data_IF_492219684248
#
_entry.id   IF_492219684248
#
_cell.length_a   1.000
_cell.length_b   1.000
_cell.length_c   1.000
_cell.angle_alpha   90.00
_cell.angle_beta   90.00
_cell.angle_gamma   90.00
#
_symmetry.space_group_name_H-M   'P 1'
#
loop_
_entity.id
_entity.type
_entity.pdbx_description
1 polymer ?
#
# COMPACT_ATOMS: atom_id res chain seq x y z
N UNK A 1 0.66 -27.04 51.40
CA UNK A 1 -0.43 -27.77 50.65
C UNK A 1 -0.22 -27.65 49.59
N UNK A 2 -0.37 -29.36 49.75
CA UNK A 2 0.32 -29.94 47.94
C UNK A 2 -0.98 -29.63 46.85
N UNK A 3 -0.45 -28.59 45.97
CA UNK A 3 -1.26 -28.74 44.36
C UNK A 3 -1.96 -29.97 44.27
N UNK A 4 -3.19 -29.89 44.22
CA UNK A 4 -3.55 -31.55 43.73
C UNK A 4 -3.13 -31.66 42.36
N UNK A 5 -2.81 -33.10 42.38
CA UNK A 5 -2.44 -33.42 41.29
C UNK A 5 -3.00 -32.95 40.08
N UNK A 6 -2.88 -32.94 38.76
CA UNK A 6 -3.92 -33.03 37.25
C UNK A 6 -4.76 -34.17 37.56
N UNK A 7 -5.62 -34.28 37.38
CA UNK A 7 -6.41 -35.51 36.94
C UNK A 7 -5.91 -35.83 35.44
N UNK A 8 -5.27 -36.94 35.43
CA UNK A 8 -4.50 -36.93 34.28
C UNK A 8 -5.56 -38.23 33.28
N UNK A 9 -6.84 -37.35 32.94
CA UNK A 9 -8.04 -38.13 31.83
C UNK A 9 -6.87 -38.68 30.25
N UNK A 10 -7.71 -40.28 30.24
CA UNK A 10 -7.39 -40.91 28.85
C UNK A 10 -7.97 -40.31 27.65
N UNK A 11 -7.68 -40.91 26.80
CA UNK A 11 -8.02 -40.28 25.28
C UNK A 11 -9.16 -40.43 25.17
N UNK A 12 -9.79 -41.74 25.59
CA UNK A 12 -11.39 -42.45 25.32
C UNK A 12 -11.83 -41.58 26.18
N UNK A 13 -12.11 -41.34 27.52
CA UNK A 13 -12.63 -40.15 28.63
C UNK A 13 -12.89 -39.08 28.10
N UNK A 14 -11.76 -38.53 27.39
CA UNK A 14 -12.42 -36.93 26.61
C UNK A 14 -12.86 -37.26 25.36
N UNK A 15 -13.11 -38.29 24.43
CA UNK A 15 -14.07 -38.72 23.32
C UNK A 15 -15.13 -38.90 23.86
N UNK A 16 -15.72 -39.81 25.22
CA UNK A 16 -16.89 -39.80 25.89
C UNK A 16 -17.64 -38.16 26.44
N UNK A 17 -16.54 -37.74 27.02
CA UNK A 17 -17.28 -36.30 27.39
C UNK A 17 -17.20 -35.27 26.09
N UNK A 18 -17.08 -34.93 24.93
CA UNK A 18 -17.33 -34.71 23.99
C UNK A 18 -18.76 -35.13 23.59
N UNK A 19 -18.95 -36.41 23.71
CA UNK A 19 -19.72 -37.10 23.23
C UNK A 19 -21.31 -36.83 23.97
N UNK A 20 -21.34 -36.79 25.59
CA UNK A 20 -22.36 -36.03 26.33
C UNK A 20 -22.33 -34.60 25.90
N UNK A 21 -21.34 -34.06 25.81
CA UNK A 21 -21.47 -32.64 25.65
C UNK A 21 -22.29 -32.59 24.30
N UNK A 22 -21.65 -32.58 23.02
CA UNK A 22 -22.57 -32.54 22.05
C UNK A 22 -24.04 -32.98 22.31
N UNK A 23 -24.46 -34.78 22.90
CA UNK A 23 -25.63 -34.87 23.02
C UNK A 23 -26.44 -33.54 24.34
N UNK A 24 -25.92 -33.27 24.97
CA UNK A 24 -26.81 -32.43 25.80
C UNK A 24 -26.98 -30.69 24.91
N UNK A 25 -26.01 -30.48 23.79
CA UNK A 25 -26.17 -29.20 23.20
C UNK A 25 -27.12 -29.63 21.85
N UNK A 26 -27.35 -30.34 21.25
CA UNK A 26 -27.74 -31.35 20.66
C UNK A 26 -27.07 -30.77 19.45
N UNK A 27 -25.87 -30.56 19.08
CA UNK A 27 -25.44 -29.75 17.87
C UNK A 27 -23.95 -30.40 18.55
N UNK A 28 -23.06 -30.07 17.48
CA UNK A 28 -21.48 -30.23 17.53
C UNK A 28 -20.52 -28.91 18.80
N UNK A 29 -20.44 -29.29 19.28
CA UNK A 29 -19.97 -27.74 19.97
C UNK A 29 -18.60 -27.38 19.63
N UNK A 30 -18.76 -26.00 19.74
CA UNK A 30 -16.64 -25.20 19.85
C UNK A 30 -16.06 -25.88 20.93
N UNK A 31 -14.98 -25.79 21.24
CA UNK A 31 -13.53 -25.77 21.50
C UNK A 31 -14.29 -24.59 23.04
N UNK A 32 -14.69 -23.39 22.74
CA UNK A 32 -15.30 -23.00 23.89
C UNK A 32 -16.37 -23.18 24.69
N UNK A 33 -17.51 -23.95 24.14
CA UNK A 33 -18.17 -24.70 24.45
C UNK A 33 -18.28 -26.01 24.99
N UNK A 34 -17.38 -26.77 24.46
CA UNK A 34 -16.69 -27.97 25.36
C UNK A 34 -16.09 -27.60 26.39
N UNK A 35 -14.75 -26.87 26.33
CA UNK A 35 -14.36 -26.80 27.68
C UNK A 35 -15.49 -25.83 29.27
N UNK A 36 -16.49 -24.86 28.75
CA UNK A 36 -17.50 -24.91 29.48
C UNK A 36 -18.50 -25.72 30.00
N UNK A 37 -18.51 -26.68 29.32
CA UNK A 37 -19.46 -27.61 29.65
C UNK A 37 -19.02 -29.15 29.74
N UNK A 38 -17.91 -29.21 29.78
CA UNK A 38 -17.08 -30.69 30.33
C UNK A 38 -16.17 -30.43 31.33
N UNK A 39 -15.75 -32.19 31.68
CA UNK A 39 -15.32 -31.85 33.20
C UNK A 39 -13.65 -32.02 33.19
N UNK A 40 -13.70 -31.59 31.46
CA UNK A 40 -12.29 -31.58 31.10
C UNK A 40 -11.56 -30.46 30.64
N UNK A 41 -10.37 -29.97 31.21
CA UNK A 41 -9.99 -28.80 31.22
C UNK A 41 -8.90 -28.64 29.70
N UNK A 42 -8.61 -27.60 28.88
CA UNK A 42 -8.24 -27.01 27.28
C UNK A 42 -7.19 -27.68 27.72
N UNK A 43 -5.89 -28.06 28.61
CA UNK A 43 -4.81 -28.44 28.86
C UNK A 43 -4.57 -30.05 28.72
N UNK A 44 -5.67 -30.80 29.00
CA UNK A 44 -5.77 -31.82 29.17
C UNK A 44 -6.37 -32.50 27.15
N UNK A 45 -7.25 -32.01 26.89
CA UNK A 45 -7.74 -31.63 25.34
C UNK A 45 -6.31 -31.81 24.69
N UNK A 46 -5.62 -30.55 25.08
CA UNK A 46 -4.44 -30.28 23.99
C UNK A 46 -3.53 -31.04 23.90
N UNK A 47 -2.96 -31.66 25.29
CA UNK A 47 -1.76 -32.27 25.36
C UNK A 47 -2.20 -33.62 24.88
N UNK A 48 -3.77 -34.62 24.31
CA UNK A 48 -3.77 -35.54 24.04
C UNK A 48 -3.88 -35.29 22.55
N UNK A 49 -4.60 -34.40 22.06
CA UNK A 49 -5.20 -34.77 21.17
C UNK A 49 -4.70 -33.58 20.33
N UNK A 50 -3.80 -32.48 20.41
CA UNK A 50 -3.11 -31.30 20.28
C UNK A 50 -3.96 -30.42 19.53
N UNK A 51 -5.07 -30.80 18.90
CA UNK A 51 -6.03 -29.49 18.88
C UNK A 51 -7.24 -29.88 18.81
N UNK A 52 -8.22 -29.56 18.81
CA UNK A 52 -9.70 -29.58 18.90
C UNK A 52 -10.40 -30.26 17.90
N UNK A 53 -9.76 -29.95 16.87
CA UNK A 53 -10.17 -30.81 15.52
C UNK A 53 -9.55 -32.01 15.20
N UNK A 54 -8.56 -32.61 16.18
CA UNK A 54 -8.24 -33.71 15.85
C UNK A 54 -9.57 -34.69 17.00
N UNK A 55 -9.22 -33.61 18.23
CA UNK A 55 -10.51 -34.27 19.25
C UNK A 55 -11.96 -34.99 18.27
N UNK A 56 -12.72 -34.28 16.94
CA UNK A 56 -13.67 -33.91 17.03
C UNK A 56 -13.48 -35.43 15.60
N UNK A 57 -12.53 -35.20 15.02
CA UNK A 57 -12.39 -36.33 14.07
C UNK A 57 -11.84 -38.07 14.65
N UNK A 58 -11.08 -37.82 16.39
CA UNK A 58 -11.72 -38.77 16.95
C UNK A 58 -12.88 -39.58 17.51
N UNK A 59 -13.38 -38.39 17.55
CA UNK A 59 -14.96 -38.90 18.10
C UNK A 59 -15.96 -39.15 16.77
N UNK A 60 -15.52 -39.06 15.54
CA UNK A 60 -16.36 -39.50 14.49
C UNK A 60 -16.49 -38.45 13.82
N UNK A 61 -16.52 -37.35 13.94
CA UNK A 61 -17.38 -36.02 13.58
C UNK A 61 -16.47 -35.25 12.56
N UNK A 62 -16.99 -34.68 11.47
CA UNK A 62 -16.34 -33.68 10.93
C UNK A 62 -16.26 -32.17 11.38
N UNK A 63 -14.67 -31.67 11.75
CA UNK A 63 -14.68 -30.40 12.17
C UNK A 63 -15.48 -29.18 11.44
N UNK A 64 -16.37 -28.93 12.03
CA UNK A 64 -16.67 -27.32 11.80
C UNK A 64 -15.33 -26.69 10.66
N UNK A 65 -15.27 -26.21 9.33
CA UNK A 65 -14.69 -25.27 9.15
C UNK A 65 -15.23 -23.98 9.62
N UNK A 66 -13.36 -23.89 10.50
CA UNK A 66 -13.75 -22.36 11.23
C UNK A 66 -13.43 -21.61 9.34
N UNK A 67 -14.82 -20.50 9.04
CA UNK A 67 -14.71 -19.85 8.23
C UNK A 67 -14.00 -18.84 8.66
N UNK A 68 -13.01 -18.52 7.80
CA UNK A 68 -12.18 -17.60 8.04
C UNK A 68 -12.64 -16.22 8.07
N UNK A 69 -13.19 -15.63 9.00
CA UNK A 69 -13.49 -14.74 9.27
C UNK A 69 -12.80 -13.60 8.33
N UNK A 70 -12.98 -13.10 6.96
CA UNK A 70 -12.16 -11.97 6.53
C UNK A 70 -11.94 -11.05 7.63
N UNK A 71 -10.38 -10.62 7.22
CA UNK A 71 -10.03 -9.83 8.34
C UNK A 71 -10.51 -8.74 8.53
N UNK A 72 -10.93 -7.75 9.10
CA UNK A 72 -11.43 -5.86 9.41
C UNK A 72 -10.59 -5.87 7.69
N UNK A 73 -11.10 -4.71 6.92
CA UNK A 73 -10.38 -4.01 6.42
C UNK A 73 -9.93 -3.28 7.22
N UNK A 74 -8.36 -1.94 6.52
CA UNK A 74 -7.72 -1.65 7.52
C UNK A 74 -8.15 0.02 8.22
N UNK A 75 -8.84 0.59 7.16
CA UNK A 75 -10.02 1.48 7.37
C UNK A 75 -10.53 1.59 9.04
N UNK A 76 -11.03 0.13 8.95
CA UNK A 76 -11.88 -0.32 10.36
C UNK A 76 -11.12 -0.28 11.28
N UNK A 77 -9.45 -0.69 11.40
CA UNK A 77 -8.57 -0.33 12.73
C UNK A 77 -8.26 1.13 12.73
N UNK A 78 -8.30 1.48 11.43
CA UNK A 78 -7.58 3.43 12.22
C UNK A 78 -8.66 4.12 12.57
N UNK A 79 -10.17 4.34 12.06
CA UNK A 79 -11.30 4.99 12.36
C UNK A 79 -11.92 4.18 13.83
N UNK A 80 -11.72 2.78 14.57
CA UNK A 80 -11.16 2.84 15.87
C UNK A 80 -10.38 3.36 16.62
N UNK A 81 -9.19 3.60 15.94
CA UNK A 81 -8.22 4.13 16.41
C UNK A 81 -8.23 6.12 16.90
N UNK A 82 -8.69 6.44 15.84
CA UNK A 82 -8.84 7.59 15.67
C UNK A 82 -10.17 8.44 16.86
N UNK A 83 -11.15 7.28 16.98
CA UNK A 83 -12.42 7.60 17.84
C UNK A 83 -12.06 7.20 18.94
N UNK A 84 -11.30 6.73 19.55
CA UNK A 84 -10.16 6.28 20.70
C UNK A 84 -9.63 7.31 21.41
N UNK A 85 -8.25 7.90 20.37
CA UNK A 85 -8.27 9.33 20.24
C UNK A 85 -9.14 10.53 20.82
N UNK A 86 -10.71 10.78 19.76
CA UNK A 86 -11.24 11.61 19.90
C UNK A 86 -12.00 11.81 21.69
N UNK A 87 -12.43 10.85 21.54
CA UNK A 87 -13.29 10.35 23.04
C UNK A 87 -12.01 10.21 24.50
N UNK A 88 -10.79 9.94 23.95
CA UNK A 88 -9.83 10.01 25.35
C UNK A 88 -9.14 10.90 25.41
N UNK A 89 -8.68 11.77 24.42
CA UNK A 89 -7.45 13.18 23.91
C UNK A 89 -6.36 12.48 24.86
N UNK A 90 -5.91 11.00 24.06
CA UNK A 90 -4.87 10.37 24.92
C UNK A 90 -4.62 9.00 24.03
N UNK A 91 -3.54 9.07 23.30
CA UNK A 91 -2.73 7.12 22.84
C UNK A 91 -3.78 6.49 24.20
N UNK A 92 -3.81 5.35 23.22
CA UNK A 92 -4.77 3.99 23.85
C UNK A 92 -3.25 3.31 24.28
N UNK A 93 -2.76 3.24 25.58
CA UNK A 93 -1.96 1.85 25.92
C UNK A 93 -2.97 0.19 25.52
N UNK A 94 -1.97 -0.14 25.44
CA UNK A 94 -2.41 -1.57 24.88
C UNK A 94 -3.59 -2.28 26.06
N UNK A 95 -3.52 -1.84 27.01
CA UNK A 95 -4.58 -2.54 28.21
C UNK A 95 -5.92 -1.70 28.16
N UNK A 96 -5.36 -0.58 27.93
CA UNK A 96 -7.14 0.65 27.25
C UNK A 96 -7.73 -0.03 26.16
N UNK A 97 -7.12 -0.48 25.02
CA UNK A 97 -7.24 -1.31 24.14
C UNK A 97 -8.49 -2.88 24.18
N UNK A 98 -8.03 -3.16 25.37
CA UNK A 98 -8.57 -4.28 25.68
C UNK A 98 -9.92 -4.21 26.80
N UNK A 99 -9.42 -3.20 27.84
CA UNK A 99 -10.56 -2.66 28.59
C UNK A 99 -11.59 -1.95 28.18
N UNK A 100 -11.43 -0.98 27.60
CA UNK A 100 -12.28 -0.28 26.81
C UNK A 100 -13.08 -1.19 25.48
N UNK A 101 -12.74 -2.76 25.64
CA UNK A 101 -13.20 -4.01 24.09
C UNK A 101 -13.21 -3.16 22.67
N UNK A 102 -12.07 -2.70 22.92
CA UNK A 102 -12.26 -1.93 21.12
C UNK A 102 -12.33 -2.67 20.22
N UNK A 103 -13.14 -3.07 18.79
CA UNK A 103 -12.62 -3.87 17.84
C UNK A 103 -12.22 -2.61 17.11
N UNK A 104 -11.42 -3.59 15.63
CA UNK A 104 -10.63 -4.47 15.94
C UNK A 104 -10.09 -5.09 17.07
N UNK A 105 -9.96 -5.96 17.37
CA UNK A 105 -8.63 -6.37 18.43
C UNK A 105 -7.48 -5.86 18.61
N UNK A 106 -7.10 -5.94 19.88
CA UNK A 106 -5.20 -5.69 19.59
C UNK A 106 -4.65 -6.70 18.76
N UNK A 107 -5.04 -8.26 18.94
CA UNK A 107 -4.11 -9.20 18.39
C UNK A 107 -4.26 -9.44 16.66
N UNK A 108 -5.50 -8.92 16.19
CA UNK A 108 -6.02 -8.53 15.44
C UNK A 108 -5.45 -7.57 14.49
N UNK A 109 -4.92 -6.85 15.36
CA UNK A 109 -4.02 -5.36 14.83
C UNK A 109 -2.43 -5.71 15.07
N UNK A 110 -1.78 -6.57 15.40
CA UNK A 110 -0.60 -7.16 15.28
C UNK A 110 -0.43 -8.10 13.78
N UNK A 111 -1.41 -9.09 13.87
CA UNK A 111 -1.56 -9.58 12.63
C UNK A 111 -1.60 -8.97 11.15
N UNK A 112 -2.38 -7.91 11.43
CA UNK A 112 -2.79 -7.07 9.84
C UNK A 112 -1.94 -6.27 9.82
N UNK A 113 -1.13 -5.31 10.73
CA UNK A 113 0.01 -4.95 10.47
C UNK A 113 1.49 -4.77 10.65
N UNK A 114 1.32 -6.26 11.18
CA UNK A 114 3.05 -6.56 11.28
C UNK A 114 2.98 -5.98 12.57
N UNK A 115 3.28 -4.92 13.62
CA UNK A 115 3.60 -3.68 13.84
C UNK A 115 3.77 -4.14 15.63
N UNK A 116 4.62 -3.47 16.13
CA UNK A 116 4.68 -3.44 17.88
C UNK A 116 3.25 -2.23 17.89
N UNK A 117 2.47 -2.34 19.13
CA UNK A 117 1.85 -1.29 19.71
C UNK A 117 1.82 0.14 19.50
N UNK A 118 3.55 0.28 20.20
CA UNK A 118 4.10 1.63 19.85
C UNK A 118 4.21 2.24 18.75
N UNK A 119 4.05 1.59 17.15
CA UNK A 119 4.60 2.05 16.53
C UNK A 119 3.18 2.29 15.55
N UNK A 120 1.73 1.80 16.55
CA UNK A 120 0.30 2.23 15.64
C UNK A 120 -0.10 3.47 15.54
N UNK A 121 0.49 4.89 16.15
CA UNK A 121 0.22 6.03 16.41
C UNK A 121 0.82 6.77 15.01
N UNK A 122 2.22 5.87 14.48
CA UNK A 122 2.57 6.39 13.62
C UNK A 122 2.62 6.44 12.10
N UNK A 123 1.58 5.05 12.13
CA UNK A 123 0.60 4.52 11.20
C UNK A 123 -0.44 5.09 10.71
N UNK A 124 -1.42 5.18 12.02
CA UNK A 124 -2.32 6.42 11.99
C UNK A 124 -1.96 7.71 11.58
N UNK A 125 -1.35 8.24 12.07
CA UNK A 125 -0.81 9.58 11.30
C UNK A 125 -0.34 9.38 10.46
N UNK A 126 0.16 8.52 9.68
CA UNK A 126 0.87 8.47 8.09
C UNK A 126 -0.61 8.13 7.54
N UNK A 127 -1.70 7.37 7.59
CA UNK A 127 -3.08 7.35 7.11
C UNK A 127 -3.85 8.62 7.52
N UNK A 128 -3.85 9.14 8.34
CA UNK A 128 -4.73 10.19 8.43
C UNK A 128 -4.39 11.64 8.28
N UNK A 129 -3.05 12.10 8.18
CA UNK A 129 -2.31 13.03 7.46
C UNK A 129 -2.98 13.59 6.11
N UNK A 130 -3.40 12.82 5.30
CA UNK A 130 -4.09 12.87 3.80
C UNK A 130 -5.42 13.61 4.21
N UNK A 131 -6.27 13.05 5.13
CA UNK A 131 -7.43 12.95 6.11
C UNK A 131 -7.78 14.15 6.79
N UNK A 132 -8.79 14.90 5.94
CA UNK A 132 -9.06 16.45 6.39
C UNK A 132 -10.15 16.09 7.82
N UNK A 133 -10.66 14.74 7.78
CA UNK A 133 -11.40 14.62 9.04
C UNK A 133 -11.26 14.13 9.97
N UNK A 134 -9.27 13.64 10.26
CA UNK A 134 -8.77 13.60 11.36
C UNK A 134 -8.01 14.27 11.88
N UNK A 135 -8.15 15.60 11.26
CA UNK A 135 -7.29 17.23 11.38
C UNK A 135 -6.85 17.14 13.18
N UNK A 136 -8.28 17.29 13.73
CA UNK A 136 -8.24 17.02 15.27
C UNK A 136 -7.75 16.41 15.87
N UNK A 137 -7.04 14.93 15.75
CA UNK A 137 -6.74 14.41 16.88
C UNK A 137 -5.06 14.34 16.17
N UNK A 138 -4.80 14.66 15.34
CA UNK A 138 -3.72 14.35 14.85
C UNK A 138 -2.48 15.20 16.17
N UNK A 139 -2.68 16.33 16.53
CA UNK A 139 -1.70 17.04 17.42
C UNK A 139 -1.44 16.17 18.74
N UNK A 140 -2.74 14.93 18.91
CA UNK A 140 -2.67 14.40 20.03
C UNK A 140 -1.87 12.95 19.91
N UNK A 141 -1.34 13.02 19.03
CA UNK A 141 0.37 11.86 18.53
C UNK A 141 1.49 12.88 18.47
N UNK A 142 2.78 12.64 19.71
CA UNK A 142 3.55 13.12 20.06
C UNK A 142 4.11 12.77 18.74
N UNK A 143 5.88 13.90 18.38
CA UNK A 143 6.28 14.04 17.31
C UNK A 143 7.72 12.52 17.69
N UNK A 144 7.35 11.63 17.46
CA UNK A 144 8.70 10.27 17.01
C UNK A 144 9.01 10.11 15.71
N UNK A 145 9.88 9.10 15.94
CA UNK A 145 9.97 9.16 14.25
C UNK A 145 9.20 7.80 13.64
N UNK A 146 9.00 8.01 12.65
CA UNK A 146 8.19 6.56 11.94
C UNK A 146 9.41 5.53 12.26
N UNK A 147 9.24 4.09 12.56
CA UNK A 147 9.92 2.94 12.30
C UNK A 147 10.34 2.75 10.83
N UNK A 148 11.08 2.62 10.40
CA UNK A 148 11.90 2.64 9.10
C UNK A 148 11.06 0.95 8.13
N UNK A 149 10.39 0.27 9.24
CA UNK A 149 10.04 -0.80 8.87
C UNK A 149 8.52 -0.26 7.87
N UNK A 150 7.30 0.28 8.07
CA UNK A 150 6.19 0.85 8.12
C UNK A 150 6.63 2.33 6.98
N UNK A 151 7.83 2.53 6.69
CA UNK A 151 7.88 4.01 5.45
C UNK A 151 7.64 3.13 4.05
N UNK A 152 6.82 2.19 3.68
CA UNK A 152 6.36 2.12 2.54
C UNK A 152 5.54 0.98 2.16
N UNK A 153 4.57 1.32 3.37
CA UNK A 153 3.55 0.38 2.12
C UNK A 153 2.45 1.15 2.98
N UNK A 154 1.99 1.86 3.92
CA UNK A 154 1.19 3.23 4.36
C UNK A 154 1.11 4.19 4.44
N UNK A 155 1.63 4.97 3.98
CA UNK A 155 1.38 6.92 3.71
C UNK A 155 2.95 7.15 3.56
N UNK A 156 2.95 8.27 2.84
CA UNK A 156 4.08 8.48 1.86
C UNK A 156 5.34 8.68 2.61
N UNK A 157 6.22 7.50 2.83
CA UNK A 157 7.50 7.07 3.13
C UNK A 157 8.29 8.85 3.18
N UNK A 158 7.69 10.14 3.05
CA UNK A 158 8.84 10.79 3.05
C UNK A 158 7.76 12.43 3.55
N UNK A 159 7.49 12.97 4.34
CA UNK A 159 7.55 13.72 5.77
C UNK A 159 8.61 14.85 5.44
N UNK A 160 9.56 13.57 5.08
CA UNK A 160 11.47 14.46 4.80
C UNK A 160 11.42 14.88 3.44
N UNK A 161 10.54 14.03 2.59
CA UNK A 161 10.26 14.49 0.92
C UNK A 161 10.35 15.62 1.18
N UNK A 162 8.63 16.01 1.48
CA UNK A 162 8.05 17.14 1.19
C UNK A 162 9.00 18.99 2.00
N UNK A 163 10.17 18.53 3.23
CA UNK A 163 10.84 19.57 3.47
C UNK A 163 11.88 20.30 2.24
N UNK A 164 12.10 18.83 1.62
CA UNK A 164 12.85 19.53 0.86
C UNK A 164 12.61 19.81 -1.07
N UNK A 165 10.68 19.65 -0.99
CA UNK A 165 9.89 19.57 -2.42
C UNK A 165 9.33 20.90 -2.43
N UNK A 166 9.48 21.94 -3.19
CA UNK A 166 8.91 22.69 -3.12
C UNK A 166 7.06 22.84 -2.99
N UNK A 167 6.50 23.74 -1.98
CA UNK A 167 5.65 23.46 -1.39
C UNK A 167 4.19 23.52 -2.48
N UNK A 168 4.91 24.27 -4.17
CA UNK A 168 3.41 23.98 -4.85
C UNK A 168 3.31 22.29 -5.97
N UNK A 169 4.95 21.38 -4.87
CA UNK A 169 3.99 19.50 -5.44
C UNK A 169 3.50 19.23 -4.48
N UNK A 170 3.57 20.18 -3.43
CA UNK A 170 2.62 19.43 -1.89
C UNK A 170 1.70 18.41 -2.54
N UNK A 171 0.71 18.96 -3.01
CA UNK A 171 -0.48 18.49 -3.75
C UNK A 171 -0.18 17.29 -4.36
N UNK A 172 0.92 16.67 -5.01
CA UNK A 172 0.87 15.95 -6.18
C UNK A 172 0.60 14.44 -5.94
N UNK A 173 0.64 14.09 -4.43
CA UNK A 173 0.15 12.79 -4.52
C UNK A 173 -1.03 12.57 -4.29
N UNK A 174 -2.15 13.74 -3.60
CA UNK A 174 -3.19 13.78 -3.44
C UNK A 174 -4.01 13.69 -4.88
N UNK A 175 -3.81 14.28 -5.42
CA UNK A 175 -4.73 15.09 -6.75
C UNK A 175 -4.11 13.47 -7.53
N UNK A 176 -3.28 12.82 -7.54
CA UNK A 176 -3.22 11.81 -7.79
C UNK A 176 -3.75 10.37 -7.57
N UNK A 177 -4.75 10.70 -6.77
CA UNK A 177 -5.59 10.04 -5.80
C UNK A 177 -6.76 9.86 -5.91
N UNK A 178 -7.11 11.41 -7.05
CA UNK A 178 -8.31 11.76 -7.47
C UNK A 178 -9.29 12.56 -6.38
N UNK A 179 -8.09 13.01 -5.56
CA UNK A 179 -8.74 13.98 -4.47
C UNK A 179 -8.42 15.47 -5.40
N UNK A 180 -8.96 15.76 -6.18
CA UNK A 180 -9.61 17.02 -6.74
C UNK A 180 -9.48 16.80 -8.54
N UNK A 181 -9.08 18.53 -8.98
CA UNK A 181 -9.58 18.53 -10.02
C UNK A 181 -8.09 17.74 -11.13
N UNK A 182 -8.45 16.57 -11.90
CA UNK A 182 -7.59 15.82 -13.02
C UNK A 182 -6.40 16.40 -13.61
N UNK A 183 -7.22 17.71 -14.26
CA UNK A 183 -5.94 18.59 -15.04
C UNK A 183 -4.98 19.51 -13.69
N UNK A 184 -5.38 20.04 -12.48
CA UNK A 184 -4.46 20.16 -11.69
C UNK A 184 -3.47 19.14 -11.79
N UNK A 185 -4.00 17.99 -11.46
CA UNK A 185 -3.19 16.88 -11.58
C UNK A 185 -1.54 16.78 -12.55
N UNK A 186 -2.26 17.47 -13.96
CA UNK A 186 -1.69 17.17 -14.80
C UNK A 186 -0.97 18.23 -15.27
N UNK A 187 -1.18 19.57 -14.80
CA UNK A 187 0.07 20.73 -14.69
C UNK A 187 0.92 20.40 -13.11
N UNK A 188 0.57 19.50 -11.73
CA UNK A 188 1.95 19.56 -11.19
C UNK A 188 2.61 18.10 -11.69
N UNK A 189 2.62 17.30 -12.84
CA UNK A 189 2.98 16.48 -13.24
C UNK A 189 4.11 17.18 -14.40
N UNK A 190 3.34 17.94 -14.96
CA UNK A 190 4.26 19.01 -15.83
C UNK A 190 4.99 20.22 -15.07
N UNK A 191 5.55 20.54 -13.81
CA UNK A 191 5.50 21.23 -13.43
C UNK A 191 7.00 20.03 -12.39
N UNK A 192 6.45 19.26 -12.29
CA UNK A 192 7.60 17.96 -11.43
C UNK A 192 8.53 18.02 -12.45
N UNK A 193 7.94 17.51 -13.85
CA UNK A 193 9.22 17.31 -15.11
C UNK A 193 10.25 18.50 -14.90
N UNK A 194 9.31 19.93 -15.14
CA UNK A 194 10.20 21.02 -15.04
C UNK A 194 11.31 21.31 -14.01
N UNK A 195 11.06 21.09 -12.54
CA UNK A 195 11.61 20.94 -11.63
C UNK A 195 12.78 20.08 -11.58
N UNK A 196 12.47 18.92 -12.43
CA UNK A 196 13.84 17.78 -12.41
C UNK A 196 15.05 18.29 -13.41
N UNK A 197 14.18 19.50 -14.38
CA UNK A 197 15.65 19.82 -15.76
C UNK A 197 15.29 19.64 -16.82
N UNK A 198 13.69 19.03 -17.34
CA UNK A 198 12.83 18.68 -18.64
C UNK A 198 12.36 20.37 -19.30
N UNK A 199 12.29 20.22 -20.49
CA UNK A 199 11.60 21.45 -20.80
C UNK A 199 10.45 20.54 -21.94
N UNK A 200 9.56 21.00 -20.79
CA UNK A 200 8.25 20.45 -20.34
C UNK A 200 7.39 21.17 -21.84
N UNK A 201 6.59 20.81 -22.77
CA UNK A 201 5.50 21.14 -23.53
C UNK A 201 4.11 20.42 -22.89
N UNK A 202 3.05 21.14 -22.88
CA UNK A 202 2.16 20.93 -22.50
C UNK A 202 0.96 21.00 -23.13
N UNK A 203 0.12 19.77 -23.96
CA UNK A 203 -0.89 19.86 -24.84
C UNK A 203 -2.09 19.80 -23.98
N UNK A 204 -2.64 18.63 -23.22
CA UNK A 204 -3.85 19.14 -22.37
C UNK A 204 -4.77 18.82 -23.63
N UNK A 205 -6.26 18.65 -22.98
CA UNK A 205 -7.47 18.61 -23.66
C UNK A 205 -7.78 19.63 -24.47
N UNK A 206 -6.52 20.61 -25.13
CA UNK A 206 -6.79 21.08 -26.57
C UNK A 206 -7.21 20.74 -27.92
N UNK A 207 -8.42 20.35 -28.13
CA UNK A 207 -8.65 19.86 -29.22
C UNK A 207 -7.89 19.03 -29.81
N UNK A 208 -8.40 17.41 -29.43
CA UNK A 208 -7.67 16.64 -30.05
C UNK A 208 -7.39 15.31 -29.40
N UNK A 209 -6.66 14.06 -29.49
CA UNK A 209 -5.75 13.32 -29.06
C UNK A 209 -4.68 13.31 -29.05
N UNK A 210 -4.66 13.93 -27.49
CA UNK A 210 -3.31 14.36 -27.16
C UNK A 210 -2.21 13.54 -25.78
N UNK A 211 -1.44 13.61 -25.94
CA UNK A 211 -1.16 13.19 -24.64
C UNK A 211 -0.89 14.59 -23.73
N UNK A 212 -0.79 14.37 -22.24
CA UNK A 212 -0.76 15.40 -21.59
C UNK A 212 0.11 16.21 -21.92
N UNK A 213 1.46 16.10 -21.77
CA UNK A 213 2.60 16.77 -22.68
C UNK A 213 4.14 15.53 -22.99
N UNK A 214 4.85 16.41 -23.20
CA UNK A 214 5.94 16.06 -23.84
C UNK A 214 7.55 16.94 -23.14
N UNK A 215 8.07 15.98 -22.49
CA UNK A 215 9.14 16.70 -21.40
C UNK A 215 10.41 16.31 -22.08
N UNK A 216 11.55 17.17 -22.55
CA UNK A 216 12.36 16.81 -23.08
C UNK A 216 13.96 17.18 -22.50
N UNK A 217 14.18 16.45 -22.89
CA UNK A 217 16.02 17.16 -22.63
C UNK A 217 17.46 17.02 -23.63
N UNK A 218 17.81 18.58 -23.95
CA UNK A 218 18.05 18.04 -25.38
C UNK A 218 19.65 18.02 -25.03
N UNK A 219 20.12 18.00 -24.39
CA UNK A 219 21.48 17.36 -23.24
C UNK A 219 22.21 15.87 -23.99
N UNK A 220 20.79 15.39 -22.96
CA UNK A 220 20.73 13.68 -23.23
C UNK A 220 20.17 13.36 -24.43
N UNK A 221 19.56 13.77 -25.19
CA UNK A 221 18.89 13.99 -26.55
C UNK A 221 17.94 12.81 -26.56
N UNK A 222 16.93 12.78 -25.50
CA UNK A 222 16.13 12.14 -25.28
C UNK A 222 14.38 13.09 -25.45
N UNK A 223 13.49 12.42 -24.88
CA UNK A 223 12.11 12.92 -24.95
C UNK A 223 11.14 11.70 -23.94
N UNK A 224 10.21 12.11 -23.43
CA UNK A 224 9.42 11.78 -22.09
C UNK A 224 8.20 12.16 -22.78
N UNK A 225 7.13 11.08 -23.68
CA UNK A 225 6.12 11.23 -23.72
C UNK A 225 5.10 10.98 -22.46
N UNK A 226 3.92 11.89 -21.67
CA UNK A 226 3.77 11.60 -20.44
C UNK A 226 2.56 12.05 -20.57
N UNK A 227 1.70 10.89 -19.64
CA UNK A 227 0.24 10.95 -19.24
C UNK A 227 0.10 10.46 -17.96
N UNK A 228 -0.91 11.29 -17.53
CA UNK A 228 -1.60 11.57 -15.71
C UNK A 228 -2.17 11.15 -15.65
N UNK A 229 -2.31 9.98 -15.03
CA UNK A 229 -3.51 9.22 -14.46
C UNK A 229 -4.22 9.46 -13.03
N UNK A 230 -5.16 10.01 -12.82
CA UNK A 230 -5.48 10.79 -12.07
C UNK A 230 -7.08 9.55 -11.65
N UNK A 231 -6.98 8.96 -10.40
CA UNK A 231 -7.98 7.62 -10.04
C UNK A 231 -7.62 7.55 -8.51
N UNK A 232 -8.80 7.12 -8.01
CA UNK A 232 -9.10 6.83 -6.33
C UNK A 232 -8.24 5.25 -6.01
N UNK A 233 -8.68 4.22 -6.97
CA UNK A 233 -8.20 3.05 -6.77
C UNK A 233 -6.81 2.93 -7.79
N UNK A 234 -6.27 1.80 -8.48
CA UNK A 234 -5.52 0.90 -8.74
C UNK A 234 -5.61 1.91 -10.13
N UNK A 235 -4.95 2.51 -10.89
CA UNK A 235 -4.70 2.28 -12.78
C UNK A 235 -4.11 1.29 -13.14
N UNK A 236 -5.43 0.60 -14.06
CA UNK A 236 -4.65 -0.76 -14.66
C UNK A 236 -3.54 -0.49 -16.22
N UNK A 237 -2.57 -1.10 -16.35
CA UNK A 237 -2.19 -1.03 -17.59
C UNK A 237 -2.57 -1.84 -18.95
N UNK A 238 -2.55 -1.42 -19.84
CA UNK A 238 -3.34 -2.43 -20.67
C UNK A 238 -4.99 -0.96 -20.93
N UNK A 239 -5.30 -0.50 -20.63
CA UNK A 239 -6.47 0.15 -20.85
C UNK A 239 -6.95 1.05 -21.61
N UNK A 240 -5.67 1.71 -21.44
CA UNK A 240 -5.25 2.51 -22.60
C UNK A 240 -4.23 2.05 -23.80
N UNK A 241 -4.05 1.10 -23.70
CA UNK A 241 -3.11 1.11 -24.92
C UNK A 241 -3.06 1.45 -26.65
N UNK A 242 -4.36 1.29 -26.96
CA UNK A 242 -4.67 1.78 -28.00
C UNK A 242 -4.34 3.25 -28.37
N UNK A 243 -4.38 3.88 -27.48
CA UNK A 243 -4.84 5.46 -26.83
C UNK A 243 -3.24 6.16 -26.85
N UNK A 244 -2.60 5.06 -26.31
CA UNK A 244 -0.93 5.67 -25.93
C UNK A 244 -0.07 4.83 -27.13
N UNK A 245 -0.08 3.64 -27.93
CA UNK A 245 -0.14 3.84 -28.82
C UNK A 245 -0.62 4.97 -30.38
N UNK A 246 -1.22 5.59 -30.10
CA UNK A 246 -2.04 6.51 -31.41
C UNK A 246 -0.70 8.00 -31.20
N UNK A 247 -0.55 8.22 -29.47
CA UNK A 247 -0.07 8.84 -29.33
C UNK A 247 1.37 9.22 -29.59
N UNK A 248 2.16 7.96 -29.15
CA UNK A 248 3.42 7.60 -29.56
C UNK A 248 3.58 7.75 -31.00
N UNK A 249 3.23 7.58 -31.89
CA UNK A 249 3.19 7.31 -33.02
C UNK A 249 3.01 8.58 -33.99
N UNK A 250 2.27 9.65 -33.15
CA UNK A 250 1.90 11.01 -33.95
C UNK A 250 3.15 12.06 -33.79
N UNK A 251 3.57 11.79 -32.72
CA UNK A 251 4.45 12.58 -32.04
C UNK A 251 6.15 11.81 -32.18
N UNK A 252 6.38 11.06 -32.38
CA UNK A 252 7.42 10.13 -32.44
C UNK A 252 8.65 10.67 -33.55
N UNK A 253 7.90 11.06 -34.58
CA UNK A 253 8.19 11.32 -35.90
C UNK A 253 8.92 12.60 -35.54
N UNK A 254 8.37 13.48 -35.45
CA UNK A 254 8.58 14.93 -35.13
C UNK A 254 9.80 15.16 -34.20
N UNK A 255 9.68 14.51 -33.16
CA UNK A 255 10.56 14.10 -32.21
C UNK A 255 12.15 13.83 -32.92
N UNK A 256 11.98 12.74 -33.74
CA UNK A 256 13.40 12.28 -34.34
C UNK A 256 13.76 13.07 -35.10
N UNK A 257 13.13 13.65 -35.57
CA UNK A 257 13.52 15.24 -36.50
C UNK A 257 13.75 16.39 -35.87
N UNK A 258 13.86 16.58 -34.48
CA UNK A 258 14.53 17.12 -33.75
C UNK A 258 15.45 17.37 -33.06
N UNK A 259 16.29 16.06 -33.28
CA UNK A 259 17.02 15.10 -32.91
C UNK A 259 17.14 14.45 -31.70
N UNK A 260 15.81 14.08 -31.33
CA UNK A 260 15.87 13.33 -30.06
C UNK A 260 16.35 11.73 -30.18
N UNK A 261 17.32 11.05 -29.81
CA UNK A 261 17.51 10.16 -30.25
C UNK A 261 16.75 9.13 -29.59
N UNK A 262 16.04 8.59 -28.14
CA UNK A 262 15.21 8.22 -27.74
C UNK A 262 14.35 8.65 -27.28
N UNK A 263 12.73 8.06 -27.53
CA UNK A 263 12.11 8.42 -26.76
C UNK A 263 11.16 7.58 -25.99
N UNK A 264 10.64 7.80 -24.91
CA UNK A 264 10.34 7.41 -23.79
C UNK A 264 8.51 7.62 -23.76
N UNK A 265 7.45 6.36 -23.09
CA UNK A 265 6.34 6.83 -22.78
C UNK A 265 6.12 6.68 -21.10
N UNK A 266 5.56 7.80 -20.63
CA UNK A 266 5.70 7.57 -19.13
C UNK A 266 4.44 7.74 -18.53
N UNK A 267 3.36 6.94 -18.12
CA UNK A 267 2.43 7.14 -17.63
C UNK A 267 2.85 7.41 -15.70
N UNK A 268 2.02 8.08 -15.34
CA UNK A 268 1.94 9.01 -14.04
C UNK A 268 0.67 8.64 -13.44
N UNK A 269 1.10 7.88 -12.05
CA UNK A 269 -0.30 7.67 -11.10
C UNK A 269 -0.27 7.57 -10.21
N UNK A 270 -1.08 7.67 -9.27
CA UNK A 270 -0.84 7.50 -7.53
C UNK A 270 -0.80 6.26 -7.64
N UNK A 271 -1.35 5.30 -8.07
CA UNK A 271 -0.91 3.60 -7.60
C UNK A 271 -1.40 2.93 -9.19
N UNK A 272 -0.44 1.60 -9.33
CA UNK A 272 -0.46 0.70 -10.50
C UNK A 272 -1.23 -0.49 -10.11
N UNK A 273 -2.09 -1.30 -10.42
CA UNK A 273 -2.77 -2.67 -10.52
C UNK A 273 -2.47 -3.37 -11.79
N UNK A 274 -2.42 -4.66 -11.48
CA UNK A 274 -2.44 -5.92 -12.46
C UNK A 274 -1.26 -5.47 -13.74
N UNK A 275 0.13 -5.31 -12.78
CA UNK A 275 1.30 -4.96 -13.65
C UNK A 275 2.03 -6.53 -14.29
N UNK A 276 1.27 -6.43 -15.21
CA UNK A 276 1.34 -7.68 -16.70
C UNK A 276 2.50 -6.92 -17.11
N UNK A 277 3.59 -7.80 -18.01
CA UNK A 277 4.72 -7.53 -18.71
C UNK A 277 4.26 -7.26 -20.36
N UNK A 278 2.44 -8.09 -20.45
CA UNK A 278 2.03 -8.16 -21.32
C UNK A 278 1.66 -6.68 -22.05
N UNK A 279 1.19 -5.87 -21.39
CA UNK A 279 0.78 -4.38 -22.17
C UNK A 279 2.22 -3.25 -22.57
N UNK A 280 3.03 -3.75 -21.99
CA UNK A 280 4.42 -2.97 -22.23
C UNK A 280 4.67 -3.32 -23.06
N UNK A 281 5.12 -4.64 -23.52
CA UNK A 281 5.51 -5.58 -24.59
C UNK A 281 4.80 -4.89 -25.72
N UNK A 282 3.44 -5.58 -25.67
CA UNK A 282 2.19 -4.82 -26.65
C UNK A 282 2.87 -3.33 -27.55
N UNK A 283 3.08 -2.28 -26.35
CA UNK A 283 3.40 -0.81 -26.63
C UNK A 283 4.61 -0.84 -27.42
N UNK A 284 5.27 -1.30 -27.07
CA UNK A 284 7.00 -1.53 -27.67
C UNK A 284 6.98 -1.64 -29.06
N UNK A 285 5.94 -2.99 -29.30
CA UNK A 285 6.27 -3.86 -30.15
C UNK A 285 5.71 -2.78 -31.80
N UNK A 286 4.87 -2.52 -31.01
CA UNK A 286 3.32 -1.46 -31.91
C UNK A 286 4.29 0.12 -32.12
N UNK A 287 5.44 0.33 -31.45
CA UNK A 287 5.87 1.98 -31.70
C UNK A 287 7.01 1.66 -31.65
N UNK A 288 7.82 0.90 -31.05
CA UNK A 288 9.43 1.00 -30.63
C UNK A 288 9.69 1.84 -29.94
N UNK A 289 8.78 2.58 -29.17
CA UNK A 289 8.89 3.38 -27.85
C UNK A 289 8.89 2.15 -26.43
N UNK A 290 10.15 2.25 -25.54
CA UNK A 290 9.48 1.89 -23.85
C UNK A 290 8.61 2.72 -23.31
N UNK A 291 7.51 1.66 -22.63
CA UNK A 291 6.50 1.91 -22.16
C UNK A 291 7.24 1.83 -20.64
N UNK A 292 7.48 3.01 -19.62
CA UNK A 292 7.09 3.06 -17.74
C UNK A 292 6.03 3.48 -17.33
N UNK A 293 6.06 3.37 -15.83
CA UNK A 293 5.14 3.81 -15.27
C UNK A 293 5.35 4.08 -13.58
N UNK A 294 5.23 5.12 -13.26
CA UNK A 294 5.95 6.14 -11.98
C UNK A 294 5.03 6.07 -11.00
N UNK A 295 4.87 5.82 -9.78
CA UNK A 295 4.17 6.36 -8.96
C UNK A 295 4.50 7.65 -9.21
N UNK A 296 2.96 8.79 -8.34
CA UNK A 296 3.40 10.84 -8.16
C UNK A 296 4.44 10.36 -6.79
N UNK A 297 4.54 9.70 -6.05
CA UNK A 297 5.32 9.66 -4.39
C UNK A 297 6.84 9.10 -4.99
N UNK A 298 6.76 8.01 -6.05
CA UNK A 298 8.48 8.36 -6.62
C UNK A 298 8.74 9.22 -7.53
N UNK A 299 7.69 9.82 -8.36
CA UNK A 299 8.47 10.91 -8.58
C UNK A 299 9.33 12.27 -7.69
N UNK A 300 8.45 12.23 -6.77
CA UNK A 300 8.66 12.99 -5.21
C UNK A 300 9.92 12.67 -5.08
N UNK A 301 10.15 11.33 -5.21
CA UNK A 301 11.58 11.09 -4.56
C UNK A 301 12.90 11.32 -5.33
N UNK A 302 12.66 11.42 -6.77
CA UNK A 302 13.65 11.56 -7.96
C UNK A 302 13.81 13.34 -7.49
N UNK A 303 12.75 13.77 -7.77
CA UNK A 303 12.97 15.36 -7.09
C UNK A 303 13.68 15.79 -6.20
N UNK A 304 13.42 15.01 -5.01
CA UNK A 304 14.22 15.29 -3.48
C UNK A 304 15.62 14.84 -3.97
N UNK A 305 15.83 13.70 -4.68
CA UNK A 305 17.60 13.76 -4.93
C UNK A 305 18.10 14.48 -5.97
N UNK A 306 17.32 15.22 -6.54
CA UNK A 306 17.79 16.39 -7.49
C UNK A 306 18.24 17.66 -6.39
N UNK A 307 17.13 17.99 -5.48
CA UNK A 307 17.16 18.84 -4.28
C UNK A 307 18.46 18.53 -3.51
N UNK A 308 18.73 17.41 -2.81
CA UNK A 308 19.43 16.85 -1.71
C UNK A 308 20.95 16.65 -2.11
N UNK A 309 20.50 16.47 -3.53
CA UNK A 309 22.33 16.17 -4.11
C UNK A 309 22.21 16.52 -5.66
N UNK A 310 22.79 18.29 -5.97
CA UNK A 310 22.39 18.59 -6.78
C UNK A 310 23.47 18.45 -7.66
N UNK A 311 24.50 18.19 -7.50
CA UNK A 311 25.93 17.80 -7.82
C UNK A 311 25.75 16.71 -8.80
N UNK A 312 25.43 15.98 -7.94
CA UNK A 312 25.33 14.39 -8.66
C UNK A 312 23.85 13.89 -9.21
N UNK A 313 23.37 14.69 -9.39
CA UNK A 313 22.01 14.84 -10.57
C UNK A 313 22.12 15.25 -11.66
N UNK A 314 21.62 13.98 -12.39
CA UNK A 314 21.32 14.07 -13.82
C UNK A 314 20.46 13.61 -14.50
N UNK A 315 19.70 13.98 -15.55
CA UNK A 315 18.92 13.97 -16.45
C UNK A 315 18.80 12.63 -16.96
N UNK A 316 20.36 11.90 -17.33
CA UNK A 316 20.66 10.95 -17.71
C UNK A 316 20.34 9.22 -16.74
N UNK A 317 20.25 9.50 -15.51
CA UNK A 317 19.80 8.79 -14.68
C UNK A 317 18.35 8.36 -14.70
N UNK A 318 17.82 9.63 -15.18
CA UNK A 318 15.80 9.18 -15.98
C UNK A 318 16.16 8.54 -16.58
N UNK A 319 16.93 8.29 -17.91
CA UNK A 319 16.91 8.03 -18.99
C UNK A 319 17.35 6.33 -18.33
N UNK A 320 18.30 5.98 -17.63
CA UNK A 320 18.70 5.11 -17.54
C UNK A 320 17.52 4.38 -16.31
N UNK A 321 16.36 4.85 -15.92
CA UNK A 321 15.15 4.08 -15.07
C UNK A 321 14.01 3.54 -16.21
N UNK A 322 14.30 4.34 -17.54
CA UNK A 322 13.26 4.30 -18.27
C UNK A 322 13.70 3.15 -19.40
N UNK A 323 14.62 3.07 -19.68
CA UNK A 323 15.65 1.87 -20.03
C UNK A 323 14.82 0.32 -20.29
N UNK A 324 14.53 0.39 -18.78
CA UNK A 324 13.65 -0.50 -18.41
C UNK A 324 12.63 -1.20 -18.89
N UNK A 325 11.78 0.25 -19.15
CA UNK A 325 10.25 -0.33 -18.75
C UNK A 325 9.76 -1.00 -17.78
N UNK A 326 8.29 -0.87 -17.67
CA UNK A 326 7.88 -1.41 -16.24
C UNK A 326 7.47 -0.36 -15.38
N UNK A 327 7.29 -0.82 -14.30
CA UNK A 327 7.01 -0.09 -12.77
C UNK A 327 8.68 0.52 -12.66
N UNK A 328 8.83 1.71 -12.55
CA UNK A 328 9.83 2.48 -11.33
C UNK A 328 9.26 2.65 -10.07
N UNK A 329 10.03 1.42 -9.72
CA UNK A 329 10.35 1.47 -7.94
C UNK A 329 10.94 2.37 -7.50
N UNK A 330 10.42 2.60 -6.06
CA UNK A 330 11.56 3.22 -5.35
C UNK A 330 12.94 2.44 -5.42
N UNK A 331 13.19 0.92 -5.51
CA UNK A 331 14.14 0.43 -5.53
C UNK A 331 14.96 0.49 -6.77
N UNK A 332 14.73 0.79 -7.65
CA UNK A 332 15.48 0.86 -9.07
C UNK A 332 15.59 2.42 -8.88
N UNK A 333 15.07 3.60 -7.92
CA UNK A 333 15.53 4.96 -7.87
C UNK A 333 16.60 4.97 -7.36
N UNK A 334 16.66 4.50 -5.53
CA UNK A 334 17.50 4.33 -4.84
C UNK A 334 18.87 3.90 -5.24
N UNK A 335 18.70 2.60 -6.36
CA UNK A 335 19.82 1.99 -6.87
C UNK A 335 20.68 3.22 -7.86
N UNK A 336 19.73 3.84 -8.97
CA UNK A 336 20.23 4.98 -9.43
C UNK A 336 20.92 6.62 -9.17
N UNK A 337 20.20 6.62 -7.77
CA UNK A 337 20.57 8.26 -7.34
C UNK A 337 21.47 7.83 -6.08
N UNK A 338 21.59 6.47 -5.91
CA UNK A 338 22.44 6.50 -4.40
C UNK A 338 23.82 6.32 -4.82
N UNK A 339 24.55 6.40 -6.03
CA UNK A 339 25.71 6.95 -6.44
C UNK A 339 25.91 7.77 -6.75
#
# INVERSE_FOLDING_TARGET
MKKPEPVVLSREEIIAEYQRVKTSLGYQPSQREFVSNASVTSYNMVRIFRTYSRLVRSAGDTPQIAVARESPDEEVYFEAFGQYLRAHRALPAMNDWIYHGISPGYRSFLWKFKCRWSEFPYIFLAWASVRPAWKDVLSLIPPRHVPQKYSGEWGPADLRLLDSIPPILHDITRLAFGDGDPAQFEKQCALALRVLGFEVHEMGSLAGRNPDGIARDARERFAVIYDAKSRKDYYTIGTDDRQFTEYILSHKKALDMQGFQTVFFLIISGRFGGMSPVPFQNVQLATGVTLSCITAENLLRIIASKILKPLTYDTAKIKQLLITGGEVTKTNIEKVFKQ
#
